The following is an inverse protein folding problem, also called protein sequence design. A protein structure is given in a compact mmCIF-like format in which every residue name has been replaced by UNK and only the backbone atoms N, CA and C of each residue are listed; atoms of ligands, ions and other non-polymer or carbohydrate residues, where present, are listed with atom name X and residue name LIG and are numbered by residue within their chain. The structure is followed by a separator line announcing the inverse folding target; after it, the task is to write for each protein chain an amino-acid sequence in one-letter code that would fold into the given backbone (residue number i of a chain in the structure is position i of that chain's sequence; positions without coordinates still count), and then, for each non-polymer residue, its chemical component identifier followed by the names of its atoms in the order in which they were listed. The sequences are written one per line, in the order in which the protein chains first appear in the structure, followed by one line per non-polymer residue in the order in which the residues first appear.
data_IF_760032795519
#
_entry.id   IF_760032795519
#
_cell.length_a   1.000
_cell.length_b   1.000
_cell.length_c   1.000
_cell.angle_alpha   90.00
_cell.angle_beta   90.00
_cell.angle_gamma   90.00
#
_symmetry.space_group_name_H-M   'P 1'
#
loop_
_entity.id
_entity.type
_entity.pdbx_description
1 polymer ?
#
# COMPACT_ATOMS: atom_id res chain seq x y z
N UNK A 1 9.90 -2.98 -5.44
CA UNK A 1 9.64 -2.07 -5.11
C UNK A 1 8.57 -1.81 -4.49
N UNK A 2 8.18 -1.01 -3.26
CA UNK A 2 6.89 -1.05 -2.52
C UNK A 2 6.39 0.22 -3.13
N UNK A 3 5.08 0.18 -3.36
CA UNK A 3 4.42 1.69 -3.86
C UNK A 3 3.71 2.22 -2.89
N UNK A 4 3.89 3.18 -1.89
CA UNK A 4 2.51 3.98 -0.96
C UNK A 4 1.73 4.83 -1.62
N UNK A 5 0.25 4.85 -1.52
CA UNK A 5 -0.38 5.58 -1.88
C UNK A 5 -0.73 7.21 -1.46
N UNK A 6 -0.38 8.07 -2.04
CA UNK A 6 -0.61 9.77 -1.75
C UNK A 6 -1.71 9.88 -2.48
N UNK A 7 -2.82 10.74 -1.65
CA UNK A 7 -3.84 11.31 -2.48
C UNK A 7 -3.50 12.49 -2.90
N UNK A 8 -4.22 12.59 -4.10
CA UNK A 8 -3.78 13.82 -5.23
C UNK A 8 -4.38 15.20 -5.18
N UNK A 9 -5.10 15.20 -3.75
CA UNK A 9 -5.60 16.22 -2.87
C UNK A 9 -4.86 16.34 -1.66
N UNK A 10 -3.48 15.46 -1.00
CA UNK A 10 -2.67 15.89 -0.43
C UNK A 10 -2.37 17.43 0.28
N UNK A 11 -2.40 17.94 -1.00
CA UNK A 11 -1.86 19.29 -1.38
C UNK A 11 -2.48 20.24 -1.05
N UNK A 12 -3.79 19.84 -0.59
CA UNK A 12 -5.31 20.88 -0.41
C UNK A 12 -5.95 20.06 1.11
N UNK A 13 -5.42 18.78 1.80
CA UNK A 13 -6.42 17.94 2.43
C UNK A 13 -6.40 19.08 3.88
N UNK A 14 -7.48 18.74 4.57
CA UNK A 14 -7.63 19.95 5.65
C UNK A 14 -6.24 19.66 6.69
N UNK A 15 -6.04 17.63 6.67
CA UNK A 15 -4.88 17.85 7.68
C UNK A 15 -3.66 18.29 7.02
N UNK A 16 -3.58 18.38 5.82
CA UNK A 16 -1.94 19.19 5.87
C UNK A 16 -2.11 20.34 5.58
N UNK A 17 -3.30 21.02 5.95
CA UNK A 17 -3.74 22.54 5.72
C UNK A 17 -3.99 22.79 7.63
N UNK A 18 -3.67 21.57 8.25
CA UNK A 18 -3.60 21.64 9.80
C UNK A 18 -2.48 22.43 10.45
N UNK A 19 -1.51 22.32 9.63
CA UNK A 19 0.06 22.51 9.88
C UNK A 19 0.32 23.52 9.86
N UNK A 20 0.79 24.33 10.88
CA UNK A 20 0.98 25.68 10.67
C UNK A 20 2.02 26.28 9.70
N UNK A 21 1.75 27.04 8.64
CA UNK A 21 2.06 27.72 6.99
C UNK A 21 3.53 27.59 7.37
N UNK A 22 3.87 28.16 8.75
CA UNK A 22 5.36 28.74 8.80
C UNK A 22 6.71 26.91 8.79
N UNK A 23 5.70 26.28 8.74
CA UNK A 23 6.64 24.55 9.00
C UNK A 23 5.84 23.30 8.13
N UNK A 24 4.85 23.89 7.48
CA UNK A 24 3.98 22.55 6.54
C UNK A 24 4.72 21.99 5.56
N UNK A 25 5.58 22.40 4.61
CA UNK A 25 6.46 21.92 4.16
C UNK A 25 7.63 21.31 4.07
N UNK A 26 7.95 21.82 5.34
CA UNK A 26 9.62 20.51 6.03
C UNK A 26 8.85 19.65 6.54
N UNK A 27 7.38 19.93 7.18
CA UNK A 27 6.39 18.68 8.03
C UNK A 27 6.14 17.32 6.70
N UNK A 28 5.36 17.79 6.04
CA UNK A 28 5.15 17.25 4.96
C UNK A 28 6.54 16.37 4.06
N UNK A 29 7.85 17.32 4.11
CA UNK A 29 8.87 16.82 3.45
C UNK A 29 9.32 15.43 4.66
N UNK A 30 8.99 15.49 5.66
CA UNK A 30 9.39 14.39 6.76
C UNK A 30 8.88 13.64 6.36
N UNK A 31 7.33 13.48 6.42
CA UNK A 31 6.21 12.95 5.99
C UNK A 31 6.65 12.13 4.74
N UNK A 32 7.12 12.68 3.77
CA UNK A 32 7.14 11.79 2.67
C UNK A 32 8.14 11.17 2.67
N UNK A 33 9.05 11.60 3.43
CA UNK A 33 10.68 10.75 3.69
C UNK A 33 10.65 9.60 4.59
N UNK A 34 9.45 10.17 5.36
CA UNK A 34 9.10 8.55 6.28
C UNK A 34 8.69 7.53 5.93
N UNK A 35 7.84 8.27 5.02
CA UNK A 35 6.56 7.18 4.24
C UNK A 35 7.83 6.10 3.28
N UNK A 36 8.52 6.74 2.86
CA UNK A 36 9.58 6.07 1.41
C UNK A 36 10.45 5.42 2.92
N UNK A 37 10.71 5.59 3.93
CA UNK A 37 11.19 4.76 5.07
C UNK A 37 10.62 3.87 4.92
N UNK A 38 9.75 3.48 5.68
CA UNK A 38 8.42 2.74 6.31
C UNK A 38 8.19 1.63 4.94
N UNK A 39 7.82 2.05 4.35
CA UNK A 39 7.93 1.21 2.99
C UNK A 39 8.92 0.05 2.51
N UNK A 40 10.63 0.84 2.91
CA UNK A 40 11.27 0.32 2.79
C UNK A 40 11.81 -0.57 3.53
N UNK A 41 11.40 -0.82 4.67
CA UNK A 41 11.25 -1.23 5.87
C UNK A 41 10.27 -2.22 6.58
N UNK A 42 9.24 -2.67 5.44
CA UNK A 42 8.15 -2.78 6.23
C UNK A 42 7.86 -2.93 7.34
N UNK A 43 8.12 -2.20 8.02
CA UNK A 43 8.03 -1.87 9.54
C UNK A 43 6.65 -1.42 10.19
N UNK A 44 5.60 -1.82 9.60
CA UNK A 44 4.22 -1.35 10.01
C UNK A 44 3.62 0.44 9.92
N UNK A 45 4.80 1.47 9.05
CA UNK A 45 4.25 2.70 9.45
C UNK A 45 4.92 3.08 10.60
N UNK A 46 5.83 2.56 11.53
CA UNK A 46 6.38 2.93 12.56
C UNK A 46 7.30 3.60 11.97
N UNK A 47 7.93 4.86 13.14
CA UNK A 47 9.03 5.34 12.79
C UNK A 47 9.64 6.25 14.08
N UNK A 48 10.63 5.23 14.50
CA UNK A 48 11.16 6.00 15.36
C UNK A 48 11.69 7.14 15.50
N UNK A 49 12.26 7.27 16.53
CA UNK A 49 13.12 8.50 16.88
C UNK A 49 14.05 9.12 16.65
N UNK A 50 14.81 7.81 16.39
CA UNK A 50 16.09 8.11 15.52
C UNK A 50 16.62 8.46 14.06
N UNK A 51 15.13 7.62 13.38
CA UNK A 51 15.00 7.98 12.11
C UNK A 51 14.15 9.18 12.06
N UNK A 52 14.38 10.07 12.54
CA UNK A 52 13.65 11.41 12.79
C UNK A 52 14.67 12.35 12.77
N UNK A 53 15.94 12.34 13.52
CA UNK A 53 17.39 12.37 13.66
C UNK A 53 18.00 12.52 12.25
N UNK A 54 17.82 11.17 11.79
CA UNK A 54 18.19 11.01 10.87
C UNK A 54 18.27 11.67 9.12
N UNK A 55 16.85 12.12 9.19
CA UNK A 55 16.60 12.85 8.56
C UNK A 55 16.79 14.48 8.86
N UNK A 56 17.37 14.74 9.64
CA UNK A 56 17.78 16.18 10.78
C UNK A 56 16.37 16.93 10.56
N UNK A 57 15.22 16.32 11.08
CA UNK A 57 14.23 16.54 11.38
C UNK A 57 14.08 16.56 13.03
N UNK A 58 13.83 17.68 13.75
CA UNK A 58 12.74 17.83 15.15
C UNK A 58 11.79 17.07 15.74
N UNK A 59 11.70 16.31 16.80
CA UNK A 59 10.42 16.01 17.91
C UNK A 59 9.64 16.84 17.46
N UNK A 60 10.14 18.14 17.64
CA UNK A 60 8.54 19.50 17.30
C UNK A 60 8.24 19.43 16.28
N UNK A 61 8.65 18.87 15.17
CA UNK A 61 8.53 18.36 14.05
C UNK A 61 7.30 17.51 13.38
N UNK A 62 7.80 16.71 14.45
CA UNK A 62 7.03 15.07 14.34
C UNK A 62 5.97 15.58 15.21
N UNK A 63 5.89 16.01 16.02
CA UNK A 63 4.21 16.81 16.69
C UNK A 63 3.26 17.37 16.11
N UNK A 64 4.39 18.24 14.75
CA UNK A 64 3.30 18.68 14.02
C UNK A 64 2.67 18.04 12.78
N UNK A 65 2.58 16.88 12.72
CA UNK A 65 2.00 15.87 12.04
C UNK A 65 1.01 14.95 12.73
N UNK A 66 1.34 15.05 14.07
CA UNK A 66 0.61 13.99 15.76
C UNK A 66 -0.45 15.33 16.05
N UNK A 67 -0.49 16.82 15.73
CA UNK A 67 -1.70 17.52 15.75
C UNK A 67 -1.96 17.75 14.65
N UNK A 68 -1.68 17.48 13.69
CA UNK A 68 -2.21 17.46 12.04
C UNK A 68 -3.19 16.06 12.02
N UNK A 69 -3.11 15.32 12.71
CA UNK A 69 -4.01 13.32 12.66
C UNK A 69 -3.55 12.82 11.50
N UNK A 70 -1.98 13.34 11.38
CA UNK A 70 -1.09 12.46 10.27
C UNK A 70 -0.41 11.64 10.72
N UNK A 71 -0.18 11.79 12.08
CA UNK A 71 0.38 10.65 12.77
C UNK A 71 0.05 10.24 13.97
N UNK A 72 0.21 9.52 14.64
CA UNK A 72 0.06 9.38 15.95
C UNK A 72 1.65 8.71 17.39
N UNK A 73 1.91 9.01 18.18
CA UNK A 73 3.00 8.67 19.05
C UNK A 73 2.61 7.15 19.51
N UNK A 74 3.73 6.91 19.32
CA UNK A 74 4.41 5.12 19.93
C UNK A 74 5.32 4.93 20.63
N UNK A 75 5.35 3.90 21.31
CA UNK A 75 6.37 3.50 22.29
C UNK A 75 8.01 4.03 22.13
N UNK A 76 8.76 3.69 20.73
CA UNK A 76 9.54 5.04 20.48
C UNK A 76 10.08 5.45 19.63
N UNK A 77 8.31 6.54 19.27
CA UNK A 77 8.88 7.58 18.31
C UNK A 77 7.03 7.99 17.76
N UNK A 78 6.76 7.73 16.23
CA UNK A 78 5.72 8.11 15.85
C UNK A 78 4.92 6.64 15.05
N UNK A 79 4.05 6.70 14.37
CA UNK A 79 3.49 5.86 13.63
C UNK A 79 2.56 6.67 12.71
N UNK A 80 2.37 6.26 11.44
CA UNK A 80 1.21 6.90 10.61
C UNK A 80 0.19 6.58 10.41
N UNK A 81 -1.05 7.36 10.97
CA UNK A 81 -2.27 7.11 10.56
C UNK A 81 -2.92 6.34 9.17
N UNK A 82 -3.47 5.60 9.52
CA UNK A 82 -4.19 4.03 8.84
C UNK A 82 -3.48 3.95 7.89
N UNK A 83 -2.35 3.32 8.05
CA UNK A 83 -1.36 3.00 7.35
C UNK A 83 -1.52 1.70 6.68
N UNK A 84 -2.53 0.95 6.80
CA UNK A 84 -3.12 -0.20 5.84
C UNK A 84 -3.74 0.50 4.86
N UNK A 85 -4.29 1.34 4.75
CA UNK A 85 -5.13 2.56 3.49
C UNK A 85 -3.86 2.78 2.48
N UNK A 86 -2.38 3.52 3.02
CA UNK A 86 -1.36 3.96 2.11
C UNK A 86 -0.92 2.59 2.02
N UNK A 87 -0.62 1.46 2.54
CA UNK A 87 -0.11 0.30 1.58
C UNK A 87 -1.17 -0.37 0.95
N UNK A 88 -2.49 -0.02 1.01
CA UNK A 88 -3.25 -0.89 0.46
C UNK A 88 -3.01 -1.28 -1.24
N UNK A 89 -3.30 -2.45 -1.24
CA UNK A 89 -2.91 -3.09 -2.53
C UNK A 89 -3.72 -2.76 -3.30
N UNK A 90 -3.06 -3.06 -4.63
CA UNK A 90 -4.26 -1.93 -5.82
C UNK A 90 -4.92 -3.78 -6.35
N UNK A 91 -6.24 -4.15 -6.71
CA UNK A 91 -6.64 -5.18 -7.40
C UNK A 91 -6.17 -5.36 -8.55
N UNK A 92 -5.30 -4.40 -8.77
CA UNK A 92 -5.00 -4.34 -10.62
C UNK A 92 -3.91 -5.06 -9.98
N UNK A 93 -4.60 -6.11 -11.15
CA UNK A 93 -3.14 -6.93 -11.55
C UNK A 93 -1.98 -6.76 -12.87
N UNK A 94 -1.01 -6.67 -13.09
CA UNK A 94 -0.30 -5.63 -13.90
C UNK A 94 -0.85 -6.93 -15.01
N UNK A 95 -0.92 -5.87 -16.36
CA UNK A 95 -1.03 -6.45 -17.62
C UNK A 95 -0.26 -7.93 -17.98
N UNK A 96 1.33 -7.51 -17.65
CA UNK A 96 2.46 -8.22 -18.01
C UNK A 96 2.05 -9.79 -17.56
N UNK A 97 1.61 -9.28 -15.80
CA UNK A 97 1.46 -10.83 -15.00
C UNK A 97 0.07 -11.56 -15.55
N UNK A 98 -0.73 -10.51 -15.84
CA UNK A 98 -2.28 -11.22 -16.38
C UNK A 98 -1.66 -11.72 -17.37
N UNK A 99 -0.83 -11.48 -18.65
CA UNK A 99 -0.72 -12.30 -19.97
C UNK A 99 -0.10 -13.49 -19.72
N UNK A 100 1.14 -13.18 -18.68
CA UNK A 100 1.86 -14.74 -18.49
C UNK A 100 0.85 -15.83 -17.66
N UNK A 101 0.27 -15.41 -16.78
CA UNK A 101 -0.53 -16.45 -16.19
C UNK A 101 -1.39 -17.01 -17.22
N UNK A 102 -2.21 -16.15 -17.79
CA UNK A 102 -2.83 -16.60 -19.21
C UNK A 102 -2.21 -17.48 -20.39
N UNK A 103 -1.20 -17.14 -20.95
CA UNK A 103 -0.66 -18.22 -21.39
C UNK A 103 0.41 -19.20 -20.64
N UNK A 104 0.61 -19.46 -19.55
CA UNK A 104 0.90 -20.74 -18.13
C UNK A 104 -0.28 -21.68 -18.67
N UNK A 105 -1.51 -21.25 -18.13
CA UNK A 105 -2.84 -21.61 -18.07
C UNK A 105 -3.41 -22.15 -19.44
N UNK A 106 -2.45 -22.01 -20.43
CA UNK A 106 -3.30 -22.32 -22.19
C UNK A 106 -4.47 -21.26 -22.28
N UNK A 107 -4.83 -20.15 -21.54
CA UNK A 107 -6.37 -19.81 -21.66
C UNK A 107 -6.91 -20.30 -21.34
N UNK A 108 -6.72 -21.67 -20.39
CA UNK A 108 -7.80 -22.30 -19.94
C UNK A 108 -7.98 -22.16 -18.38
N UNK A 109 -9.80 -22.59 -18.34
CA UNK A 109 -10.08 -22.77 -16.66
C UNK A 109 -9.09 -23.66 -16.14
N UNK A 110 -8.71 -23.86 -14.87
CA UNK A 110 -7.41 -24.50 -13.56
C UNK A 110 -8.10 -25.33 -13.89
N UNK A 111 -9.81 -25.41 -13.61
CA UNK A 111 -10.94 -26.55 -13.11
C UNK A 111 -11.62 -27.47 -13.82
N UNK A 112 -12.45 -26.84 -14.82
CA UNK A 112 -12.95 -27.27 -15.50
C UNK A 112 -12.37 -27.52 -17.24
N UNK A 113 -11.37 -26.54 -17.50
CA UNK A 113 -11.09 -26.14 -18.68
C UNK A 113 -11.81 -25.63 -19.95
N UNK A 114 -12.65 -25.00 -19.25
CA UNK A 114 -13.54 -23.88 -20.08
C UNK A 114 -12.47 -22.89 -20.60
N UNK A 115 -12.52 -22.58 -22.04
CA UNK A 115 -11.95 -21.11 -22.37
C UNK A 115 -12.35 -19.98 -22.83
N UNK A 116 -13.85 -19.65 -21.98
CA UNK A 116 -14.60 -18.76 -21.98
C UNK A 116 -14.88 -18.36 -20.47
N UNK A 117 -14.96 -16.93 -20.85
CA UNK A 117 -15.60 -16.27 -19.11
C UNK A 117 -14.47 -16.20 -18.13
N UNK A 118 -13.20 -16.28 -19.01
CA UNK A 118 -11.93 -16.39 -18.17
C UNK A 118 -11.58 -14.85 -17.31
N UNK A 119 -11.29 -15.42 -15.83
CA UNK A 119 -11.07 -14.45 -15.22
C UNK A 119 -9.10 -15.03 -14.22
N UNK A 120 -8.70 -14.05 -13.33
CA UNK A 120 -7.65 -14.08 -12.42
C UNK A 120 -8.52 -14.88 -11.25
N UNK A 121 -8.15 -15.71 -10.64
CA UNK A 121 -8.28 -15.95 -9.24
C UNK A 121 -6.78 -16.27 -8.25
N UNK A 122 -6.87 -15.75 -7.05
CA UNK A 122 -5.81 -15.89 -6.25
C UNK A 122 -5.82 -17.39 -5.35
N UNK A 123 -4.99 -17.71 -5.40
CA UNK A 123 -4.97 -19.02 -5.06
C UNK A 123 -4.94 -18.94 -3.59
N UNK A 124 -3.78 -18.36 -3.21
CA UNK A 124 -4.41 -17.29 -1.41
C UNK A 124 -5.01 -15.81 -2.12
N UNK A 125 -6.23 -15.98 -1.42
CA UNK A 125 -7.33 -14.94 -1.28
C UNK A 125 -6.06 -13.82 -1.41
N UNK A 126 -7.02 -12.78 -1.98
CA UNK A 126 -6.30 -11.19 -2.09
C UNK A 126 -6.04 -10.57 -0.65
N UNK A 127 -7.39 -10.86 0.21
CA UNK A 127 -7.51 -10.78 1.17
C UNK A 127 -7.04 -11.32 2.60
N UNK A 128 -6.51 -11.93 2.03
CA UNK A 128 -5.90 -12.94 3.23
C UNK A 128 -4.15 -12.42 2.65
N UNK A 129 -3.88 -11.05 2.04
CA UNK A 129 -2.49 -10.77 1.74
C UNK A 129 -1.95 -11.78 0.71
N UNK A 130 -2.63 -12.63 -0.11
CA UNK A 130 -1.78 -13.22 -1.21
C UNK A 130 -1.08 -12.26 -2.45
N UNK A 131 -0.08 -12.43 -2.90
CA UNK A 131 0.54 -11.97 -3.74
C UNK A 131 -0.08 -11.89 -5.43
N UNK A 132 -0.10 -10.76 -6.24
CA UNK A 132 -0.32 -10.76 -7.21
C UNK A 132 0.89 -10.94 -8.46
N UNK A 133 1.09 -12.37 -7.69
CA UNK A 133 2.51 -13.30 -9.03
C UNK A 133 2.04 -14.27 -9.47
N UNK A 134 3.02 -15.10 -10.45
CA UNK A 134 2.22 -15.75 -11.31
C UNK A 134 1.78 -17.17 -10.54
N UNK A 135 2.68 -17.52 -9.39
CA UNK A 135 2.65 -18.71 -8.97
C UNK A 135 1.29 -18.32 -7.87
N UNK A 136 0.84 -17.43 -7.74
CA UNK A 136 -0.76 -17.60 -6.86
C UNK A 136 -1.71 -16.99 -7.59
N UNK A 137 -1.51 -16.64 -8.96
CA UNK A 137 -2.85 -16.43 -9.68
C UNK A 137 -3.34 -17.75 -10.72
N UNK A 138 -3.98 -17.57 -10.65
CA UNK A 138 -4.74 -18.75 -12.11
C UNK A 138 -5.74 -18.56 -12.51
N UNK A 139 -6.13 -19.03 -13.64
CA UNK A 139 -7.47 -18.79 -14.57
C UNK A 139 -8.29 -19.50 -14.07
N UNK A 140 -9.68 -18.97 -14.32
CA UNK A 140 -10.55 -19.55 -13.94
C UNK A 140 -11.73 -18.73 -14.43
N UNK A 141 -12.72 -19.70 -15.33
CA UNK A 141 -13.78 -19.60 -15.86
C UNK A 141 -14.79 -18.77 -14.37
N UNK A 142 -15.65 -18.07 -14.95
CA UNK A 142 -16.57 -17.35 -13.98
C UNK A 142 -17.63 -17.73 -13.02
N UNK A 143 -18.20 -19.55 -13.59
CA UNK A 143 -18.36 -20.18 -12.67
C UNK A 143 -17.85 -20.82 -11.96
N UNK A 144 -16.52 -21.52 -12.33
CA UNK A 144 -15.98 -21.40 -11.09
C UNK A 144 -15.37 -21.10 -10.25
N UNK A 145 -14.91 -19.44 -10.17
CA UNK A 145 -14.14 -18.20 -9.85
C UNK A 145 -15.07 -18.22 -8.66
N UNK A 146 -17.18 -18.11 -9.11
CA UNK A 146 -18.19 -17.97 -8.21
C UNK A 146 -18.33 -18.73 -7.33
N UNK A 147 -17.82 -20.14 -7.35
CA UNK A 147 -17.98 -21.08 -6.63
C UNK A 147 -16.95 -21.25 -5.45
N UNK A 148 -16.00 -20.31 -5.05
CA UNK A 148 -14.73 -20.31 -4.49
C UNK A 148 -14.61 -18.97 -3.85
N UNK A 149 -15.01 -18.03 -4.47
CA UNK A 149 -15.03 -16.29 -3.77
C UNK A 149 -16.07 -16.37 -2.47
#
# INVERSE_FOLDING_TARGET
MAWGRIDDKMHSHKKTMRIPRARRCEAMGLWGLSLSWCLGNANDGAVPAGVIELFGASASLADALVEADLWTPSMDGWRFVDWPRIVERSRNIPAAVRLAVMQRDGFRCQFCGATEALSLDHIIRFRDGGPDTIENLRVLCMPCNLERG
#
